data_IF_041877399365
#
_entry.id   IF_041877399365
#
_cell.length_a   1.000
_cell.length_b   1.000
_cell.length_c   1.000
_cell.angle_alpha   90.00
_cell.angle_beta   90.00
_cell.angle_gamma   90.00
#
_symmetry.space_group_name_H-M   'P 1'
#
loop_
_entity.id
_entity.type
_entity.pdbx_description
1 polymer ?
#
# COMPACT_ATOMS: atom_id res chain seq x y z
N UNK A 1 -15.32 -12.79 -13.44
CA UNK A 1 -16.25 -13.57 -13.06
C UNK A 1 -14.99 -14.89 -12.30
N UNK A 2 -15.81 -15.53 -11.55
CA UNK A 2 -14.62 -16.27 -10.66
C UNK A 2 -14.57 -17.42 -11.79
N UNK A 3 -13.49 -18.13 -12.48
CA UNK A 3 -13.10 -18.94 -13.53
C UNK A 3 -13.13 -20.52 -12.23
N UNK A 4 -13.87 -21.48 -12.57
CA UNK A 4 -13.59 -23.15 -11.58
C UNK A 4 -13.02 -23.44 -12.50
N UNK A 5 -12.14 -24.50 -12.19
CA UNK A 5 -11.52 -25.45 -12.95
C UNK A 5 -11.85 -27.22 -12.54
N UNK A 6 -11.88 -27.92 -13.18
CA UNK A 6 -12.17 -28.99 -13.27
C UNK A 6 -10.79 -29.75 -12.39
N UNK A 7 -11.03 -31.07 -11.32
CA UNK A 7 -9.58 -31.75 -11.06
C UNK A 7 -8.55 -32.27 -11.69
N UNK A 8 -8.74 -32.43 -12.75
CA UNK A 8 -7.37 -32.88 -14.08
C UNK A 8 -6.72 -31.24 -14.30
N UNK A 9 -7.24 -30.38 -14.61
CA UNK A 9 -6.96 -28.99 -14.99
C UNK A 9 -6.17 -28.21 -13.55
N UNK A 10 -7.04 -28.37 -12.21
CA UNK A 10 -6.12 -28.28 -11.06
C UNK A 10 -4.96 -28.59 -10.66
N UNK A 11 -4.86 -30.16 -10.80
CA UNK A 11 -3.44 -30.56 -10.76
C UNK A 11 -2.63 -30.61 -11.85
N UNK A 12 -2.61 -30.26 -12.76
CA UNK A 12 -1.94 -30.21 -14.30
C UNK A 12 -1.49 -28.23 -13.37
N UNK A 13 -2.06 -27.18 -13.17
CA UNK A 13 -1.74 -26.52 -13.28
C UNK A 13 -0.72 -25.91 -11.64
N UNK A 14 -1.09 -27.24 -10.86
CA UNK A 14 -0.45 -27.06 -9.03
C UNK A 14 0.77 -27.87 -9.67
N UNK A 15 1.01 -29.10 -10.64
CA UNK A 15 1.84 -30.16 -10.48
C UNK A 15 1.70 -30.86 -9.19
N UNK A 16 1.03 -31.26 -8.65
CA UNK A 16 0.50 -32.47 -7.67
C UNK A 16 -0.14 -33.36 -7.67
N UNK A 17 0.03 -34.00 -7.02
CA UNK A 17 -0.81 -35.28 -6.91
C UNK A 17 -2.29 -35.61 -5.94
N UNK A 18 -3.59 -35.60 -6.45
CA UNK A 18 -4.88 -35.55 -6.05
C UNK A 18 -4.40 -35.96 -4.38
N UNK A 19 -3.84 -36.44 -3.52
CA UNK A 19 -3.96 -36.39 -1.92
C UNK A 19 -3.51 -34.35 -1.87
N UNK A 20 -2.56 -34.14 -2.39
CA UNK A 20 -2.01 -33.35 -2.07
C UNK A 20 -3.11 -31.78 -2.27
N UNK A 21 -3.89 -31.89 -3.28
CA UNK A 21 -5.16 -30.99 -3.56
C UNK A 21 -6.34 -31.31 -2.68
N UNK A 22 -6.31 -32.42 -2.22
CA UNK A 22 -7.51 -32.69 -1.25
C UNK A 22 -7.27 -31.93 -0.13
N UNK A 23 -6.10 -32.45 0.12
CA UNK A 23 -5.28 -31.46 1.27
C UNK A 23 -5.16 -29.93 1.53
N UNK A 24 -5.30 -29.29 0.38
CA UNK A 24 -5.44 -28.30 0.27
C UNK A 24 -6.76 -27.49 0.32
N UNK A 25 -7.74 -28.33 -0.14
CA UNK A 25 -9.24 -28.33 0.19
C UNK A 25 -9.38 -27.79 1.67
N UNK A 26 -9.33 -29.43 2.28
CA UNK A 26 -9.19 -29.05 3.38
C UNK A 26 -8.61 -28.07 4.53
N UNK A 27 -7.75 -27.72 4.22
CA UNK A 27 -7.28 -26.58 4.90
C UNK A 27 -7.80 -25.10 4.49
N UNK A 28 -9.03 -24.94 3.86
CA UNK A 28 -9.71 -23.94 3.31
C UNK A 28 -8.80 -23.07 2.31
N UNK A 29 -7.21 -23.60 1.85
CA UNK A 29 -6.56 -22.61 0.61
C UNK A 29 -7.50 -22.74 -0.61
N UNK A 30 -8.22 -23.87 -1.19
CA UNK A 30 -8.86 -23.86 -2.30
C UNK A 30 -9.99 -23.96 -2.03
N UNK A 31 -10.95 -23.05 -2.49
CA UNK A 31 -11.90 -23.17 -2.85
C UNK A 31 -12.79 -24.30 -3.71
N UNK A 32 -13.89 -25.21 -2.82
CA UNK A 32 -14.13 -26.37 -3.87
C UNK A 32 -15.91 -26.55 -4.09
N UNK A 33 -16.11 -26.45 -5.10
CA UNK A 33 -17.82 -26.68 -5.23
C UNK A 33 -18.20 -28.01 -6.24
N UNK A 34 -19.25 -29.16 -5.59
CA UNK A 34 -19.76 -29.80 -6.98
C UNK A 34 -19.93 -28.78 -8.10
N UNK A 35 -20.09 -29.96 -9.30
CA UNK A 35 -19.83 -29.71 -10.65
C UNK A 35 -21.28 -29.19 -10.51
N UNK A 36 -21.81 -28.61 -11.56
CA UNK A 36 -23.23 -28.63 -12.13
C UNK A 36 -23.73 -29.44 -13.07
N UNK A 37 -22.37 -29.77 -13.84
CA UNK A 37 -23.64 -30.92 -14.83
C UNK A 37 -23.13 -32.72 -14.28
N UNK A 38 -22.41 -33.11 -13.31
CA UNK A 38 -21.93 -33.91 -12.89
C UNK A 38 -21.86 -33.88 -11.50
N UNK A 39 -23.12 -34.43 -9.94
CA UNK A 39 -22.66 -34.07 -8.77
C UNK A 39 -21.52 -34.41 -8.20
N UNK A 40 -21.18 -35.56 -8.86
CA UNK A 40 -20.13 -36.85 -8.73
C UNK A 40 -18.65 -36.14 -8.83
N UNK A 41 -18.46 -35.13 -9.34
CA UNK A 41 -17.03 -34.20 -9.90
C UNK A 41 -16.94 -33.04 -8.98
N UNK A 42 -16.11 -32.25 -8.44
CA UNK A 42 -15.81 -30.94 -7.64
C UNK A 42 -15.01 -29.98 -9.03
N UNK A 43 -15.24 -29.35 -8.58
CA UNK A 43 -14.77 -28.33 -9.41
C UNK A 43 -13.65 -27.53 -8.64
N UNK A 44 -12.97 -26.81 -8.33
CA UNK A 44 -11.79 -25.84 -7.69
C UNK A 44 -11.41 -24.52 -8.51
N UNK A 45 -11.64 -23.52 -7.39
CA UNK A 45 -11.44 -22.02 -7.54
C UNK A 45 -10.37 -21.80 -8.70
N UNK A 46 -10.02 -21.06 -9.75
CA UNK A 46 -9.29 -20.65 -10.70
C UNK A 46 -8.11 -19.82 -9.87
N UNK A 47 -8.92 -18.83 -8.76
CA UNK A 47 -8.09 -17.94 -8.67
C UNK A 47 -7.09 -18.49 -7.08
N UNK A 48 -7.70 -19.37 -6.89
CA UNK A 48 -6.54 -20.12 -5.37
C UNK A 48 -5.82 -21.00 -5.86
N UNK A 49 -5.65 -21.78 -6.75
CA UNK A 49 -5.09 -22.64 -7.70
C UNK A 49 -3.76 -21.67 -8.36
N UNK A 50 -4.34 -20.38 -9.28
CA UNK A 50 -3.05 -19.54 -9.38
C UNK A 50 -2.28 -19.10 -8.71
N UNK A 51 -2.71 -18.57 -7.35
CA UNK A 51 -2.17 -18.13 -6.23
C UNK A 51 -1.51 -19.05 -5.26
N UNK A 52 -1.84 -20.77 -5.24
CA UNK A 52 -0.85 -21.41 -4.56
C UNK A 52 0.37 -22.02 -5.52
N UNK A 53 0.16 -22.26 -7.06
CA UNK A 53 1.04 -22.13 -8.25
C UNK A 53 1.88 -21.61 -7.96
N UNK A 54 1.71 -19.73 -8.05
CA UNK A 54 3.03 -19.05 -7.91
C UNK A 54 3.54 -18.68 -6.47
N UNK A 55 2.66 -19.41 -5.30
CA UNK A 55 3.98 -19.41 -3.69
C UNK A 55 4.29 -20.53 -3.76
N UNK A 56 4.27 -21.68 -5.02
CA UNK A 56 4.72 -23.09 -4.54
C UNK A 56 6.31 -22.99 -6.11
N UNK A 57 6.33 -21.80 -6.90
CA UNK A 57 7.32 -21.53 -7.70
C UNK A 57 8.60 -20.85 -7.03
N UNK A 58 8.11 -20.22 -5.59
CA UNK A 58 9.09 -19.37 -4.81
C UNK A 58 9.37 -20.17 -3.73
N UNK A 59 9.11 -21.57 -3.23
CA UNK A 59 9.98 -22.36 -2.25
C UNK A 59 10.74 -23.20 -2.68
N UNK A 60 12.02 -22.66 -3.34
CA UNK A 60 13.41 -23.57 -2.73
C UNK A 60 14.46 -22.77 -2.77
N UNK A 61 15.01 -22.74 -1.86
CA UNK A 61 16.25 -22.04 -1.01
C UNK A 61 16.39 -20.58 -0.79
N UNK A 62 17.10 -20.04 -0.19
CA UNK A 62 17.54 -19.17 0.42
C UNK A 62 18.77 -18.11 -0.82
N UNK A 63 18.90 -19.38 -1.28
CA UNK A 63 20.33 -18.61 -2.48
C UNK A 63 19.38 -18.00 -3.67
N UNK A 64 18.48 -18.27 -3.82
CA UNK A 64 17.45 -17.92 -4.82
C UNK A 64 17.16 -16.48 -4.75
N UNK A 65 16.48 -16.44 -3.39
CA UNK A 65 15.76 -14.59 -3.11
C UNK A 65 16.98 -14.06 -2.60
N UNK A 66 18.23 -13.87 -2.70
CA UNK A 66 19.07 -12.90 -2.96
C UNK A 66 19.19 -12.94 -4.40
N UNK A 67 19.18 -13.85 -5.49
CA UNK A 67 19.46 -13.71 -6.59
C UNK A 67 18.27 -12.75 -7.56
N UNK A 68 17.47 -13.36 -7.21
CA UNK A 68 15.50 -13.00 -7.89
C UNK A 68 15.51 -11.64 -7.19
N UNK A 69 16.24 -10.63 -6.32
CA UNK A 69 16.16 -9.21 -5.88
C UNK A 69 17.08 -7.80 -6.76
N UNK A 70 17.67 -9.04 -7.47
CA UNK A 70 18.96 -8.84 -8.59
C UNK A 70 18.58 -9.08 -10.09
N UNK A 71 18.02 -10.04 -10.18
CA UNK A 71 17.29 -10.44 -11.76
C UNK A 71 15.25 -9.54 -11.29
N UNK A 72 15.11 -8.75 -11.70
CA UNK A 72 13.67 -8.25 -11.38
C UNK A 72 12.64 -9.06 -11.59
N UNK A 73 12.26 -10.11 -10.45
CA UNK A 73 11.18 -11.28 -10.02
C UNK A 73 10.82 -10.29 -8.78
N UNK A 74 9.50 -10.63 -8.95
CA UNK A 74 8.88 -10.07 -7.81
C UNK A 74 9.39 -10.73 -6.39
N UNK A 75 9.57 -9.31 -5.40
CA UNK A 75 9.94 -9.65 -4.65
C UNK A 75 9.00 -10.20 -3.46
N UNK A 76 9.03 -11.71 -3.30
CA UNK A 76 7.65 -11.67 -2.17
C UNK A 76 8.33 -11.65 -0.36
N UNK A 77 8.02 -10.66 -0.28
CA UNK A 77 8.33 -10.64 1.35
C UNK A 77 7.00 -11.00 2.03
N UNK A 78 7.07 -11.79 2.82
CA UNK A 78 6.18 -12.37 3.93
C UNK A 78 5.55 -10.93 4.86
N UNK A 79 4.62 -10.83 4.75
CA UNK A 79 3.81 -9.28 5.56
C UNK A 79 2.71 -10.17 6.22
N UNK A 80 2.35 -9.10 7.62
CA UNK A 80 1.12 -9.19 8.57
C UNK A 80 0.64 -8.12 8.45
N UNK A 81 1.03 -7.28 7.61
CA UNK A 81 0.59 -5.61 7.74
C UNK A 81 -0.75 -5.68 6.92
N UNK A 82 -0.47 -5.74 5.07
CA UNK A 82 -1.85 -5.66 4.48
C UNK A 82 -1.74 -7.13 3.40
N UNK A 83 -3.41 -7.25 3.29
CA UNK A 83 -3.76 -7.58 1.94
C UNK A 83 -4.42 -7.14 0.58
N UNK A 84 -3.94 -7.00 -0.39
CA UNK A 84 -5.39 -7.15 -1.24
C UNK A 84 -5.88 -8.52 -1.70
N UNK A 85 -7.46 -8.73 -0.84
CA UNK A 85 -7.89 -9.99 -1.22
C UNK A 85 -9.33 -9.76 -2.53
N UNK A 86 -9.15 -10.30 -3.09
CA UNK A 86 -10.84 -10.04 -3.71
C UNK A 86 -11.48 -8.89 -4.29
N UNK A 87 -9.78 -8.28 -4.50
CA UNK A 87 -10.41 -6.34 -4.69
C UNK A 87 -10.81 -5.95 -3.45
N UNK A 88 -10.53 -6.06 -2.28
CA UNK A 88 -10.88 -5.41 -1.08
C UNK A 88 -9.07 -5.49 -0.54
N UNK A 89 -8.88 -3.93 -0.61
CA UNK A 89 -8.08 -4.17 0.56
C UNK A 89 -7.72 -3.83 1.86
N UNK A 90 -7.21 -4.97 2.98
CA UNK A 90 -7.34 -5.32 4.93
C UNK A 90 -5.96 -4.86 4.97
N UNK A 91 -5.90 -4.53 6.11
CA UNK A 91 -5.21 -3.76 7.25
C UNK A 91 -5.36 -5.06 8.52
N UNK A 92 -4.40 -5.76 8.49
CA UNK A 92 -4.73 -6.47 9.62
C UNK A 92 -5.69 -7.00 9.78
N UNK A 93 -6.45 -7.99 9.08
CA UNK A 93 -8.12 -8.46 9.08
C UNK A 93 -9.06 -7.64 8.56
N UNK A 94 -8.66 -6.20 8.68
CA UNK A 94 -9.98 -5.54 8.55
C UNK A 94 -9.71 -4.87 7.75
N UNK A 95 -10.81 -4.29 6.60
CA UNK A 95 -11.76 -4.19 5.28
C UNK A 95 -11.02 -2.55 5.50
N UNK A 96 -9.98 -2.21 4.79
CA UNK A 96 -9.96 -0.29 4.87
C UNK A 96 -10.67 0.70 4.26
N UNK A 97 -11.83 -0.15 3.17
CA UNK A 97 -12.78 0.96 2.87
C UNK A 97 -13.90 1.14 4.06
N UNK A 98 -14.15 -0.10 5.09
CA UNK A 98 -14.90 -0.02 6.38
C UNK A 98 -14.19 0.95 6.96
N UNK A 99 -13.32 0.32 7.45
CA UNK A 99 -12.11 1.13 8.41
C UNK A 99 -12.72 3.04 8.60
N UNK A 100 -12.12 3.39 6.32
CA UNK A 100 -12.07 4.79 6.07
C UNK A 100 -13.49 4.89 6.71
N UNK A 101 -14.24 4.54 6.82
CA UNK A 101 -15.72 4.90 7.34
C UNK A 101 -15.64 6.14 8.53
N UNK A 102 -14.74 5.75 9.88
CA UNK A 102 -14.95 6.32 11.13
C UNK A 102 -13.43 6.49 11.31
N UNK A 103 -12.54 5.80 11.36
CA UNK A 103 -10.93 5.91 11.28
C UNK A 103 -10.38 6.92 11.13
N UNK A 104 -9.37 7.29 11.82
CA UNK A 104 -8.51 8.95 11.50
C UNK A 104 -7.41 7.34 10.75
N UNK A 105 -6.16 8.84 10.83
CA UNK A 105 -4.76 8.14 10.18
C UNK A 105 -3.95 7.88 11.32
N UNK A 106 -4.35 8.20 12.61
CA UNK A 106 -3.55 7.72 13.91
C UNK A 106 -3.82 6.26 14.17
N UNK A 107 -5.77 6.46 14.15
CA UNK A 107 -6.15 4.69 14.40
C UNK A 107 -5.64 4.24 13.66
N UNK A 108 -5.84 4.64 12.03
CA UNK A 108 -5.41 3.55 10.93
C UNK A 108 -3.70 2.70 11.70
N UNK A 109 -2.95 4.02 11.51
CA UNK A 109 -1.58 3.40 11.69
C UNK A 109 -1.65 2.46 13.10
N UNK A 110 -2.30 2.59 14.29
CA UNK A 110 -2.07 1.70 15.31
C UNK A 110 -2.74 0.29 14.88
N UNK A 111 -3.89 0.21 13.95
CA UNK A 111 -4.03 -1.05 13.72
C UNK A 111 -2.78 -1.56 12.62
N UNK A 112 -1.82 -0.66 11.67
CA UNK A 112 -1.28 -0.93 11.37
C UNK A 112 0.34 -1.92 12.27
N UNK A 113 0.65 -0.84 13.42
CA UNK A 113 1.63 -1.12 13.90
C UNK A 113 1.27 -1.97 15.12
N UNK A 114 0.29 -2.47 15.09
CA UNK A 114 -0.51 -3.85 16.21
C UNK A 114 -0.17 -2.94 17.86
N UNK A 115 -0.39 -1.40 17.87
CA UNK A 115 -0.43 -1.27 18.77
C UNK A 115 -2.04 -0.97 19.47
N UNK A 116 -2.23 -0.80 20.90
CA UNK A 116 -3.51 -0.93 21.62
C UNK A 116 -3.91 0.63 21.43
N UNK A 117 -3.32 1.58 21.21
CA UNK A 117 -3.59 3.11 21.01
C UNK A 117 -3.54 4.01 19.59
N UNK A 118 -4.03 4.73 19.64
CA UNK A 118 -4.04 5.86 18.17
C UNK A 118 -2.44 6.34 18.31
N UNK A 119 -1.99 6.39 17.29
CA UNK A 119 -0.38 7.03 16.91
C UNK A 119 -0.61 8.12 17.16
N UNK A 120 0.32 9.17 18.22
CA UNK A 120 0.46 11.00 18.00
C UNK A 120 1.39 11.12 17.00
N UNK A 121 0.92 11.64 15.58
CA UNK A 121 1.69 12.25 14.84
C UNK A 121 2.10 13.88 15.27
N UNK A 122 2.82 14.33 16.03
CA UNK A 122 2.64 15.45 16.65
C UNK A 122 4.05 16.13 16.07
N UNK A 123 3.69 17.42 15.36
CA UNK A 123 4.61 18.57 14.68
C UNK A 123 4.90 19.75 15.86
N UNK A 124 6.22 19.64 16.43
CA UNK A 124 6.66 20.63 16.90
C UNK A 124 6.56 21.60 16.10
N UNK A 125 5.99 23.07 16.73
CA UNK A 125 6.45 24.83 15.97
C UNK A 125 7.56 24.99 15.04
N UNK A 126 7.78 25.08 13.76
CA UNK A 126 8.96 25.33 13.66
C UNK A 126 9.70 26.41 13.78
N UNK A 127 10.98 26.72 14.03
CA UNK A 127 11.79 27.41 15.04
C UNK A 127 11.95 29.03 13.61
N UNK A 128 11.34 28.82 12.21
CA UNK A 128 11.50 30.00 11.03
C UNK A 128 10.05 29.28 10.27
N UNK A 129 9.66 29.97 9.57
CA UNK A 129 8.43 30.11 8.42
C UNK A 129 9.35 28.99 7.21
N UNK A 130 8.51 28.04 7.05
CA UNK A 130 9.14 27.30 6.03
C UNK A 130 7.60 26.91 4.92
N UNK A 131 8.05 26.84 3.60
CA UNK A 131 7.45 26.77 2.62
C UNK A 131 6.45 25.71 2.48
N UNK A 132 5.25 25.35 2.82
CA UNK A 132 5.50 24.24 2.82
C UNK A 132 4.94 23.27 1.78
N UNK A 133 5.23 22.13 1.41
CA UNK A 133 5.41 21.52 -0.04
C UNK A 133 6.05 19.70 -0.12
N UNK A 134 6.23 19.71 -1.47
CA UNK A 134 6.99 18.53 -1.69
C UNK A 134 8.91 18.84 -1.18
N UNK A 135 9.37 19.53 -1.60
CA UNK A 135 10.61 20.25 -1.71
C UNK A 135 10.83 20.46 -0.35
N UNK A 136 10.17 21.18 0.81
CA UNK A 136 10.29 20.52 1.98
C UNK A 136 10.44 19.28 2.65
N UNK A 137 9.15 18.57 2.58
CA UNK A 137 8.97 17.31 2.88
C UNK A 137 10.26 16.36 2.79
N UNK A 138 11.07 16.59 1.70
CA UNK A 138 12.38 15.73 1.10
C UNK A 138 13.41 16.55 2.19
N UNK A 139 13.64 18.06 2.30
CA UNK A 139 14.46 18.57 3.21
C UNK A 139 14.78 18.22 4.48
N UNK A 140 13.32 18.40 5.05
CA UNK A 140 13.01 17.80 6.87
C UNK A 140 12.88 16.81 6.73
N UNK A 141 12.79 15.40 6.27
CA UNK A 141 13.31 13.86 5.98
C UNK A 141 14.65 14.02 5.47
N UNK A 142 15.45 14.41 5.11
CA UNK A 142 16.94 14.57 4.72
C UNK A 142 17.46 14.80 6.29
N UNK A 143 17.67 15.73 6.85
CA UNK A 143 18.09 16.68 8.51
C UNK A 143 17.71 15.61 9.04
N UNK A 144 16.39 14.76 9.40
CA UNK A 144 15.75 14.06 10.38
C UNK A 144 16.76 12.26 9.60
N UNK A 145 16.81 12.09 8.77
CA UNK A 145 17.35 10.57 8.46
C UNK A 145 19.26 11.09 8.58
N UNK A 146 20.14 12.04 8.53
CA UNK A 146 20.82 12.71 9.10
C UNK A 146 21.64 12.71 10.23
N UNK A 147 20.72 13.06 11.31
CA UNK A 147 20.38 13.28 12.38
C UNK A 147 19.85 11.89 13.02
N UNK A 148 19.14 10.88 12.79
CA UNK A 148 18.50 9.35 13.37
C UNK A 148 19.63 8.44 13.76
N UNK A 149 19.16 7.92 14.30
CA UNK A 149 20.03 6.82 15.05
C UNK A 149 19.55 5.49 14.11
N UNK A 150 20.70 4.84 14.01
CA UNK A 150 20.59 3.56 13.38
C UNK A 150 19.86 2.44 14.13
N UNK A 151 18.37 1.91 13.20
CA UNK A 151 17.56 0.86 13.51
C UNK A 151 17.81 -0.16 14.50
N UNK A 152 18.84 -0.96 13.98
CA UNK A 152 19.08 -1.87 14.11
C UNK A 152 19.33 -2.59 15.75
N UNK A 153 19.07 -2.98 16.15
CA UNK A 153 19.25 -3.33 17.69
C UNK A 153 18.42 -2.69 18.81
N UNK A 154 17.46 -1.86 18.14
CA UNK A 154 16.96 -0.86 19.41
C UNK A 154 15.08 -1.35 19.53
N UNK A 155 14.48 -0.80 20.39
CA UNK A 155 13.26 -1.83 20.54
C UNK A 155 12.36 -1.29 19.58
N UNK A 156 10.94 -1.77 19.87
CA UNK A 156 9.85 -1.64 19.00
C UNK A 156 9.26 -0.47 18.97
N UNK A 157 9.35 -0.15 20.99
CA UNK A 157 8.59 1.57 21.40
C UNK A 157 9.73 2.39 20.63
N UNK A 158 10.94 2.45 20.80
CA UNK A 158 11.53 3.58 20.24
C UNK A 158 11.44 3.67 18.24
N UNK A 159 11.90 2.56 17.75
CA UNK A 159 11.52 2.70 16.39
C UNK A 159 9.78 2.99 15.84
N UNK A 160 8.80 3.01 16.62
CA UNK A 160 7.75 3.29 16.60
C UNK A 160 7.39 4.67 16.91
N UNK A 161 8.08 5.65 17.65
CA UNK A 161 8.00 6.84 18.31
C UNK A 161 9.41 7.77 17.61
N UNK A 162 10.44 6.82 17.12
CA UNK A 162 10.86 7.89 15.78
C UNK A 162 9.72 8.05 14.51
N UNK A 163 9.70 6.71 14.17
CA UNK A 163 8.63 6.84 13.14
C UNK A 163 7.37 7.92 13.17
N UNK A 164 6.54 7.75 14.45
CA UNK A 164 5.59 8.86 14.31
C UNK A 164 6.12 10.05 14.37
N UNK A 165 7.63 10.66 14.85
CA UNK A 165 7.90 11.87 14.62
C UNK A 165 8.10 12.06 13.17
N UNK A 166 9.20 11.37 12.43
CA UNK A 166 9.34 11.53 11.25
C UNK A 166 7.71 11.78 10.24
N UNK A 167 6.56 11.14 10.48
CA UNK A 167 5.65 11.45 9.93
C UNK A 167 4.42 12.39 10.38
N UNK A 168 4.43 13.42 11.65
CA UNK A 168 4.64 14.43 11.99
C UNK A 168 4.96 15.25 11.26
N UNK A 169 6.40 15.14 11.04
CA UNK A 169 7.27 16.10 10.58
C UNK A 169 7.01 16.34 9.12
N UNK A 170 6.81 15.02 8.62
CA UNK A 170 6.48 15.00 7.16
C UNK A 170 5.19 15.77 7.20
N UNK A 171 3.96 15.38 7.72
CA UNK A 171 2.72 16.45 7.73
C UNK A 171 3.15 17.52 7.93
N UNK A 172 4.16 18.57 8.44
CA UNK A 172 3.57 19.77 8.66
C UNK A 172 4.24 20.47 7.73
N UNK A 173 5.74 19.68 7.34
CA UNK A 173 6.45 20.46 5.70
C UNK A 173 5.30 20.15 4.54
N UNK A 174 4.07 18.98 4.68
CA UNK A 174 2.84 19.26 3.67
C UNK A 174 1.86 20.00 4.45
N UNK A 175 1.52 20.86 5.46
CA UNK A 175 0.78 21.69 5.47
C UNK A 175 -0.14 21.80 6.04
N UNK A 176 0.22 20.19 7.49
CA UNK A 176 -0.39 20.46 8.91
C UNK A 176 0.05 20.83 10.07
N UNK A 177 -0.52 22.14 10.86
CA UNK A 177 0.30 23.33 11.53
C UNK A 177 0.81 22.45 12.57
N UNK A 178 1.71 22.86 13.62
CA UNK A 178 2.10 22.70 14.33
C UNK A 178 1.23 21.73 15.58
N UNK A 179 0.94 21.01 16.15
CA UNK A 179 -0.13 20.25 17.66
C UNK A 179 -0.16 18.78 16.73
N UNK A 180 -1.49 18.43 18.71
CA UNK A 180 -1.13 16.92 18.29
C UNK A 180 -2.47 16.52 18.01
N UNK A 181 -3.92 17.35 17.37
CA UNK A 181 -4.56 17.16 17.15
C UNK A 181 -4.47 16.28 15.62
N UNK A 182 -5.56 15.42 15.24
CA UNK A 182 -5.52 14.44 13.67
C UNK A 182 -4.84 15.19 13.21
N UNK A 183 -4.22 14.72 11.81
CA UNK A 183 -3.56 14.92 10.65
C UNK A 183 -4.08 15.77 9.40
N UNK A 184 -5.55 15.31 9.42
CA UNK A 184 -6.90 15.08 8.63
C UNK A 184 -7.48 16.92 8.95
N UNK A 185 -6.97 17.25 10.37
CA UNK A 185 -7.76 18.37 10.91
C UNK A 185 -7.12 19.70 10.75
N UNK A 186 -5.83 19.44 11.46
CA UNK A 186 -4.61 20.07 10.51
C UNK A 186 -4.66 20.45 9.56
N UNK A 187 -4.29 19.83 8.31
CA UNK A 187 -4.16 19.66 6.86
C UNK A 187 -6.25 20.86 7.04
N UNK A 188 -6.81 20.87 7.37
CA UNK A 188 -8.30 21.08 7.11
C UNK A 188 -8.39 22.79 7.44
N UNK A 189 -7.63 22.90 8.59
CA UNK A 189 -7.11 23.81 9.29
C UNK A 189 -6.50 24.80 8.38
N UNK A 190 -5.23 24.68 7.81
CA UNK A 190 -4.61 25.51 7.40
C UNK A 190 -5.15 25.34 5.32
N UNK A 191 -5.55 24.15 5.25
CA UNK A 191 -6.35 24.76 3.93
C UNK A 191 -7.45 25.47 4.07
N UNK A 192 -8.25 25.65 4.67
CA UNK A 192 -9.38 26.28 5.01
C UNK A 192 -10.68 25.72 4.38
N UNK A 193 -10.80 24.32 4.83
CA UNK A 193 -11.37 23.80 3.95
C UNK A 193 -12.61 23.27 5.11
N UNK A 194 -14.13 23.54 4.59
CA UNK A 194 -15.41 22.79 5.57
C UNK A 194 -15.15 21.37 6.37
N UNK A 195 -16.14 20.87 6.93
CA UNK A 195 -15.88 19.89 7.42
C UNK A 195 -16.22 18.90 6.99
N UNK A 196 -17.17 19.08 5.96
CA UNK A 196 -16.97 17.54 4.59
C UNK A 196 -16.00 17.17 3.72
N UNK A 197 -15.21 18.34 3.78
CA UNK A 197 -13.77 18.15 2.62
C UNK A 197 -12.74 17.55 3.94
N UNK A 198 -12.62 18.01 4.93
CA UNK A 198 -12.04 17.57 6.11
C UNK A 198 -12.21 15.98 6.29
N UNK A 199 -13.54 15.57 6.19
CA UNK A 199 -14.15 14.20 6.34
C UNK A 199 -13.51 13.32 4.96
N UNK A 200 -13.11 14.32 4.02
CA UNK A 200 -12.64 13.52 2.66
C UNK A 200 -11.42 13.06 3.16
N UNK A 201 -10.63 14.19 3.30
CA UNK A 201 -8.88 14.18 3.48
C UNK A 201 -8.77 13.10 4.61
N UNK A 202 -9.48 13.06 5.90
CA UNK A 202 -9.49 12.10 6.81
C UNK A 202 -9.74 10.63 5.92
N UNK A 203 -10.70 10.10 5.42
CA UNK A 203 -11.23 8.98 4.48
C UNK A 203 -9.93 8.58 3.80
N UNK A 204 -9.86 9.61 2.98
CA UNK A 204 -8.30 9.74 2.07
C UNK A 204 -7.06 8.85 2.62
N UNK A 205 -6.90 9.70 3.81
CA UNK A 205 -5.18 9.12 4.38
C UNK A 205 -5.50 8.05 4.86
N UNK A 206 -6.46 7.19 5.30
CA UNK A 206 -6.49 5.98 5.69
C UNK A 206 -6.78 5.16 4.95
N UNK A 207 -7.45 4.72 3.64
CA UNK A 207 -7.32 4.23 2.32
C UNK A 207 -5.58 4.24 1.99
N UNK A 208 -5.17 5.53 1.36
CA UNK A 208 -3.50 5.59 1.75
C UNK A 208 -3.24 5.02 2.19
N UNK A 209 -3.10 4.31 3.70
CA UNK A 209 -2.34 4.44 4.80
C UNK A 209 -1.19 3.17 4.03
N UNK A 210 -1.45 2.36 3.69
CA UNK A 210 -0.88 1.25 3.18
C UNK A 210 -0.83 0.43 1.99
N UNK A 211 -0.63 -0.59 1.20
CA UNK A 211 -0.75 -0.37 -0.06
C UNK A 211 0.11 -1.96 -0.70
N UNK A 212 0.06 -3.14 0.74
CA UNK A 212 0.86 -4.43 0.34
C UNK A 212 2.53 -3.69 -0.09
N UNK A 213 3.22 -4.58 -0.94
CA UNK A 213 4.42 -4.23 -1.03
C UNK A 213 4.83 -3.30 -2.43
N UNK A 214 4.15 -2.01 -2.76
CA UNK A 214 4.42 -0.85 -3.71
C UNK A 214 5.97 -1.04 -3.81
N UNK A 215 6.05 -0.70 -4.95
CA UNK A 215 8.32 0.12 -5.29
C UNK A 215 8.46 0.91 -3.77
N UNK A 216 7.82 2.04 -3.35
CA UNK A 216 8.39 3.13 -2.39
C UNK A 216 8.66 1.82 -1.32
N UNK A 217 7.39 1.09 -0.88
CA UNK A 217 7.47 -0.07 0.54
C UNK A 217 8.67 -0.50 0.36
N UNK A 218 8.78 -0.89 -1.12
CA UNK A 218 10.23 -1.78 -1.52
C UNK A 218 11.13 -1.09 -0.89
N UNK A 219 11.51 -0.10 -0.88
CA UNK A 219 12.26 0.92 -1.47
C UNK A 219 12.38 1.23 0.27
N UNK A 220 11.73 1.33 0.92
CA UNK A 220 11.73 2.03 2.23
C UNK A 220 12.18 0.52 3.44
N UNK A 221 11.86 -0.84 2.77
CA UNK A 221 12.51 -2.16 3.49
C UNK A 221 13.76 -2.00 3.36
N UNK A 222 13.82 -1.76 1.93
CA UNK A 222 15.52 -2.15 1.57
C UNK A 222 16.74 -1.11 2.27
N UNK A 223 16.24 0.04 2.73
CA UNK A 223 16.94 0.84 3.39
C UNK A 223 16.58 0.20 5.11
N UNK A 224 15.47 -0.40 5.27
CA UNK A 224 15.56 -0.50 6.46
C UNK A 224 16.50 -1.76 6.96
N UNK A 225 16.61 -2.40 6.09
CA UNK A 225 17.69 -4.12 6.10
C UNK A 225 18.99 -3.66 6.22
N UNK A 226 19.31 -2.14 6.00
CA UNK A 226 20.70 -2.16 6.38
C UNK A 226 21.01 -1.61 7.62
N UNK A 227 19.63 -1.04 8.93
CA UNK A 227 19.94 -0.55 9.62
C UNK A 227 19.30 1.23 9.50
N UNK A 228 19.01 1.70 8.36
CA UNK A 228 19.19 3.03 8.31
C UNK A 228 18.34 3.45 9.34
N UNK A 229 18.44 5.04 9.56
CA UNK A 229 17.63 5.45 10.36
C UNK A 229 15.95 5.46 9.85
N UNK A 230 15.08 5.25 10.70
CA UNK A 230 13.69 5.69 9.85
C UNK A 230 13.13 6.45 8.87
N UNK A 231 13.43 7.55 9.77
CA UNK A 231 13.59 9.23 8.64
C UNK A 231 13.96 8.52 7.02
N UNK A 232 15.36 8.22 7.27
CA UNK A 232 15.61 7.65 5.84
C UNK A 232 14.88 6.24 5.32
N UNK A 233 14.32 5.51 6.13
CA UNK A 233 13.89 4.63 5.31
C UNK A 233 12.86 5.22 4.64
N UNK A 234 11.62 6.46 5.38
CA UNK A 234 10.61 7.29 4.68
C UNK A 234 11.56 7.93 3.64
N UNK A 235 12.18 8.94 3.76
CA UNK A 235 12.90 9.09 2.72
C UNK A 235 13.13 8.56 1.58
N UNK A 236 13.13 7.79 1.36
CA UNK A 236 13.57 6.26 0.55
C UNK A 236 12.33 6.11 0.09
N UNK A 237 11.40 5.32 0.43
CA UNK A 237 10.10 5.32 0.20
C UNK A 237 9.38 6.84 -0.61
N UNK A 238 9.67 8.03 0.05
CA UNK A 238 9.16 9.40 -0.66
C UNK A 238 10.14 9.60 -1.85
N UNK A 239 11.51 9.26 -1.77
CA UNK A 239 11.66 9.52 -3.61
C UNK A 239 11.30 8.82 -4.63
N UNK A 240 11.01 6.91 -3.73
CA UNK A 240 10.47 6.00 -4.95
C UNK A 240 9.13 6.40 -5.29
N UNK A 241 8.17 6.88 -4.47
CA UNK A 241 7.01 7.85 -4.57
C UNK A 241 7.04 8.76 -5.50
N UNK A 242 7.77 9.62 -5.60
CA UNK A 242 7.74 10.78 -5.93
C UNK A 242 7.69 10.32 -8.15
N UNK A 243 8.22 9.31 -8.19
CA UNK A 243 8.05 8.69 -9.39
C UNK A 243 6.59 8.73 -10.28
N UNK A 244 6.88 9.50 -11.02
CA UNK A 244 5.50 9.63 -12.19
C UNK A 244 4.47 8.35 -12.27
N UNK A 245 5.39 7.15 -12.62
CA UNK A 245 4.52 5.99 -12.55
C UNK A 245 4.53 5.04 -11.02
N UNK A 246 4.80 5.76 -10.34
CA UNK A 246 3.88 5.40 -8.79
C UNK A 246 2.88 6.48 -7.96
N UNK A 247 3.59 7.72 -7.79
CA UNK A 247 2.97 8.37 -7.43
C UNK A 247 1.92 9.96 -7.72
N UNK A 248 2.56 9.54 -9.60
CA UNK A 248 2.04 10.70 -10.10
C UNK A 248 0.22 10.63 -10.62
N UNK A 249 -0.45 9.53 -10.20
CA UNK A 249 -1.76 9.25 -10.89
C UNK A 249 -2.80 10.25 -10.02
N UNK A 250 -2.67 10.96 -9.14
CA UNK A 250 -3.43 11.29 -8.79
C UNK A 250 -3.93 12.75 -9.69
N UNK A 251 -2.61 13.46 -10.34
CA UNK A 251 -1.96 14.38 -10.93
C UNK A 251 -2.43 14.07 -12.31
N UNK A 252 -2.40 12.86 -13.06
CA UNK A 252 -2.88 12.29 -14.66
C UNK A 252 -4.71 12.19 -14.33
N UNK A 253 -5.11 11.65 -13.33
CA UNK A 253 -6.49 12.20 -13.28
C UNK A 253 -7.21 13.33 -12.98
N UNK A 254 -6.36 14.26 -12.82
CA UNK A 254 -6.33 15.82 -12.33
C UNK A 254 -6.67 16.49 -13.46
N UNK A 255 -5.55 16.19 -14.59
CA UNK A 255 -5.10 16.23 -16.15
C UNK A 255 -6.16 15.87 -16.79
N UNK A 256 -6.81 14.35 -16.89
CA UNK A 256 -7.55 14.00 -17.56
C UNK A 256 -9.32 14.71 -17.61
N UNK A 257 -9.23 15.15 -16.17
CA UNK A 257 -10.58 15.93 -15.89
C UNK A 257 -10.35 17.53 -16.58
N UNK A 258 -9.61 18.18 -16.38
CA UNK A 258 -9.24 18.97 -16.94
C UNK A 258 -9.14 19.66 -18.40
N UNK A 259 -8.72 18.26 -19.06
CA UNK A 259 -9.08 18.33 -20.63
C UNK A 259 -10.07 17.71 -20.87
N UNK A 260 -10.87 16.86 -20.21
CA UNK A 260 -12.75 17.05 -20.60
C UNK A 260 -13.02 17.92 -20.35
N UNK A 261 -12.99 18.71 -19.48
CA UNK A 261 -13.61 20.03 -18.67
C UNK A 261 -13.79 20.93 -20.30
N UNK A 262 -12.38 21.48 -20.56
CA UNK A 262 -12.08 21.88 -21.69
C UNK A 262 -12.62 21.48 -23.51
N UNK A 263 -12.22 20.38 -23.68
CA UNK A 263 -12.37 20.45 -24.53
C UNK A 263 -13.41 18.75 -25.13
N UNK A 264 -14.26 18.31 -23.96
CA UNK A 264 -15.29 17.27 -24.01
C UNK A 264 -14.62 15.76 -23.64
N UNK A 265 -15.87 15.00 -23.19
CA UNK A 265 -15.10 13.84 -22.48
C UNK A 265 -14.73 12.64 -23.59
N UNK A 266 -15.66 12.76 -24.66
CA UNK A 266 -15.33 11.56 -25.52
C UNK A 266 -14.07 12.16 -26.10
N UNK A 267 -13.73 13.27 -26.75
CA UNK A 267 -12.60 14.01 -27.32
C UNK A 267 -11.11 13.85 -26.98
N UNK A 268 -11.37 13.97 -25.29
CA UNK A 268 -10.45 13.48 -24.53
C UNK A 268 -10.35 11.99 -24.33
N UNK A 269 -11.16 11.64 -24.27
CA UNK A 269 -10.46 9.99 -23.65
C UNK A 269 -10.10 9.33 -25.32
N UNK A 270 -10.68 9.67 -26.24
CA UNK A 270 -10.05 8.89 -27.95
C UNK A 270 -8.77 9.78 -27.97
N UNK A 271 -8.11 10.71 -27.34
CA UNK A 271 -7.10 11.73 -27.48
C UNK A 271 -5.98 10.40 -26.75
N UNK A 272 -6.38 10.30 -25.40
CA UNK A 272 -5.27 9.44 -24.28
C UNK A 272 -5.73 8.16 -24.98
N UNK A 273 -6.77 7.11 -25.69
CA UNK A 273 -6.60 5.97 -26.33
C UNK A 273 -5.67 6.05 -27.82
N UNK A 274 -5.22 6.94 -28.06
CA UNK A 274 -5.10 7.56 -29.36
C UNK A 274 -3.32 7.24 -29.21
N UNK A 275 -2.76 7.19 -28.06
CA UNK A 275 -1.35 7.14 -27.80
C UNK A 275 -0.94 6.05 -26.73
N UNK A 276 -2.01 5.05 -26.81
CA UNK A 276 -1.43 3.94 -26.32
C UNK A 276 -1.01 4.36 -24.93
N UNK A 277 -1.68 5.01 -24.43
CA UNK A 277 -1.25 5.98 -22.57
C UNK A 277 -2.75 4.69 -22.14
N UNK A 278 -2.51 4.46 -21.16
CA UNK A 278 -3.83 3.70 -20.18
C UNK A 278 -4.45 5.13 -19.32
N UNK A 279 -5.68 4.65 -19.58
CA UNK A 279 -6.68 5.91 -18.81
C UNK A 279 -6.36 6.25 -17.28
N UNK A 280 -5.55 7.18 -16.88
CA UNK A 280 -5.61 7.45 -15.16
C UNK A 280 -6.82 7.10 -14.75
N UNK A 281 -6.30 6.76 -13.66
CA UNK A 281 -7.60 6.26 -12.56
C UNK A 281 -8.54 4.89 -12.67
N UNK A 282 -8.51 4.15 -14.46
CA UNK A 282 -9.01 3.27 -14.74
C UNK A 282 -7.86 1.87 -14.97
N UNK A 283 -8.30 0.61 -13.95
CA UNK A 283 -7.71 -0.47 -14.00
C UNK A 283 -6.92 -0.46 -13.10
N UNK A 284 -6.49 -2.09 -12.60
CA UNK A 284 -5.74 -2.22 -11.65
C UNK A 284 -5.11 -3.41 -11.76
N UNK A 285 -3.77 -3.75 -10.75
CA UNK A 285 -2.61 -5.02 -11.19
C UNK A 285 -2.72 -5.49 -10.04
#
# INVERSE_FOLDING_TARGET
MSEWLSREEALERLKVRAQTLYAYVSRGRIGMRPDRADPRRSQYRADDIAALATRRARGRSPSVIAESAIAWGEPSIVTAISTVSHGRLIYRGQDAAVLSGHATLEEAAAVLWALPKPVAFEAASPDAPHQAGRASAFAQLAVLAGQGRPSLGRSAASLHADAAHAVGVLAAALGAPAGSNPVHQRLAQDWSVDAGRADAIRRALVLLADHELNASTFAARVAASTGAPLAACLLAGLATLSGPRHGGAGEAVMQLAEDAARHGADATIRRWLSHDRPLPGFGHQ
#
